data_IF_260614395679
#
_entry.id   IF_260614395679
#
_cell.length_a   1.000
_cell.length_b   1.000
_cell.length_c   1.000
_cell.angle_alpha   90.00
_cell.angle_beta   90.00
_cell.angle_gamma   90.00
#
_symmetry.space_group_name_H-M   'P 1'
#
loop_
_entity.id
_entity.type
_entity.pdbx_description
1 polymer ?
#
# COMPACT_ATOMS: atom_id res chain seq x y z
N UNK A 1 -18.22 10.22 38.82
CA UNK A 1 -16.87 9.81 38.67
C UNK A 1 -16.69 8.39 37.62
N UNK A 2 -17.98 7.56 37.31
CA UNK A 2 -18.36 6.94 36.86
C UNK A 2 -19.03 6.95 35.44
N UNK A 3 -19.67 8.41 35.40
CA UNK A 3 -19.97 9.06 33.91
C UNK A 3 -18.79 9.75 33.50
N UNK A 4 -17.82 9.95 33.98
CA UNK A 4 -16.60 10.36 33.37
C UNK A 4 -15.68 8.97 32.45
N UNK A 5 -15.95 7.98 33.49
CA UNK A 5 -14.85 6.55 32.94
C UNK A 5 -16.01 6.64 31.64
N UNK A 6 -18.04 6.33 31.65
CA UNK A 6 -17.93 5.64 30.54
C UNK A 6 -17.80 6.48 29.26
N UNK A 7 -17.77 8.08 29.66
CA UNK A 7 -17.31 8.63 28.41
C UNK A 7 -16.08 8.86 28.15
N UNK A 8 -14.77 8.15 28.49
CA UNK A 8 -13.53 8.07 28.15
C UNK A 8 -13.28 6.68 27.51
N UNK A 9 -14.23 5.72 27.92
CA UNK A 9 -14.14 4.84 27.37
C UNK A 9 -14.97 4.06 25.97
N UNK A 10 -15.84 5.43 26.03
CA UNK A 10 -16.53 4.92 25.16
C UNK A 10 -15.61 5.90 23.68
N UNK A 11 -15.34 6.90 23.96
CA UNK A 11 -14.44 7.46 23.40
C UNK A 11 -13.25 7.08 22.92
N UNK A 12 -12.64 6.00 24.04
CA UNK A 12 -11.15 4.90 23.16
C UNK A 12 -11.90 3.69 22.11
N UNK A 13 -13.02 3.27 22.62
CA UNK A 13 -13.60 2.20 21.65
C UNK A 13 -13.54 3.05 20.30
N UNK A 14 -14.66 4.38 19.92
CA UNK A 14 -14.33 4.65 18.75
C UNK A 14 -13.01 5.17 18.40
N UNK A 15 -12.13 5.50 18.61
CA UNK A 15 -10.60 5.49 18.61
C UNK A 15 -10.05 4.63 17.27
N UNK A 16 -9.94 3.19 18.60
CA UNK A 16 -9.86 2.07 17.99
C UNK A 16 -10.64 1.17 17.10
N UNK A 17 -11.64 1.81 16.53
CA UNK A 17 -12.45 1.38 15.57
C UNK A 17 -12.13 2.12 14.57
N UNK A 18 -11.50 3.47 14.04
CA UNK A 18 -11.28 4.33 13.47
C UNK A 18 -9.38 4.34 12.80
N UNK A 19 -9.03 3.40 13.76
CA UNK A 19 -7.95 3.17 14.03
C UNK A 19 -7.63 1.65 12.41
N UNK A 20 -8.25 0.78 13.26
CA UNK A 20 -8.61 -0.11 12.32
C UNK A 20 -9.02 -0.54 11.32
N UNK A 21 -10.38 0.58 10.89
CA UNK A 21 -10.91 0.85 9.41
C UNK A 21 -9.96 1.80 8.89
N UNK A 22 -8.66 2.79 9.08
CA UNK A 22 -7.85 3.31 8.55
C UNK A 22 -6.37 2.16 8.54
N UNK A 23 -6.12 1.34 9.57
CA UNK A 23 -5.73 0.27 8.92
C UNK A 23 -5.75 -0.57 7.32
N UNK A 24 -6.94 -0.85 7.80
CA UNK A 24 -7.86 -1.90 6.64
C UNK A 24 -7.70 -1.31 5.15
N UNK A 25 -7.94 0.51 5.17
CA UNK A 25 -7.62 1.23 4.12
C UNK A 25 -6.49 1.45 3.85
N UNK A 26 -5.48 1.29 4.18
CA UNK A 26 -4.48 1.68 4.03
C UNK A 26 -3.42 0.53 3.37
N UNK A 27 -4.31 0.33 2.39
CA UNK A 27 -3.70 -0.81 1.27
C UNK A 27 -2.64 -0.36 0.25
N UNK A 28 -2.00 0.63 0.41
CA UNK A 28 -0.98 1.34 -0.39
C UNK A 28 -0.04 0.07 -0.61
N UNK A 29 0.08 -0.86 0.22
CA UNK A 29 1.28 -2.16 0.10
C UNK A 29 0.66 -3.18 -0.84
N UNK A 30 -0.53 -3.06 -1.28
CA UNK A 30 -1.17 -4.25 -1.82
C UNK A 30 -0.82 -4.12 -3.29
N UNK A 31 -0.46 -2.87 -3.53
CA UNK A 31 -0.75 -3.12 -5.07
C UNK A 31 0.31 -3.50 -6.34
N UNK A 32 1.14 -4.09 -5.66
CA UNK A 32 2.40 -4.60 -6.44
C UNK A 32 2.82 -5.69 -5.89
N UNK A 33 2.01 -6.53 -5.47
CA UNK A 33 2.14 -8.33 -5.34
C UNK A 33 1.72 -8.93 -6.47
N UNK A 34 1.79 -8.67 -7.29
CA UNK A 34 1.31 -9.56 -8.73
C UNK A 34 2.84 -10.20 -8.95
N UNK A 35 3.33 -11.24 -8.79
CA UNK A 35 4.23 -11.71 -8.78
C UNK A 35 4.90 -11.98 -10.51
N UNK A 36 3.67 -12.06 -11.49
CA UNK A 36 3.96 -11.73 -12.84
C UNK A 36 3.93 -10.51 -13.46
N UNK A 37 4.78 -10.28 -14.86
CA UNK A 37 4.93 -9.38 -15.33
C UNK A 37 3.35 -9.63 -16.65
N UNK A 38 2.31 -8.56 -16.63
CA UNK A 38 1.70 -9.13 -17.74
C UNK A 38 2.34 -9.32 -18.97
N UNK A 39 1.98 -9.63 -20.23
CA UNK A 39 2.54 -10.34 -21.46
C UNK A 39 2.20 -8.53 -22.04
N UNK A 40 3.46 -8.37 -23.06
CA UNK A 40 3.63 -6.96 -23.65
C UNK A 40 4.33 -6.26 -22.52
N UNK A 41 4.51 -5.91 -21.62
CA UNK A 41 5.80 -5.16 -21.10
C UNK A 41 6.84 -5.26 -20.96
N UNK A 42 7.61 -4.41 -21.72
CA UNK A 42 9.08 -4.20 -21.68
C UNK A 42 9.51 -3.24 -20.71
N UNK A 43 10.60 -4.33 -19.88
CA UNK A 43 11.62 -3.82 -18.60
C UNK A 43 12.25 -2.65 -19.39
N UNK A 44 12.03 -1.77 -18.45
CA UNK A 44 12.96 0.17 -18.66
C UNK A 44 14.10 -0.03 -17.68
N UNK A 45 15.15 0.59 -18.21
CA UNK A 45 15.65 1.08 -17.09
C UNK A 45 16.23 1.44 -15.66
N UNK A 46 14.51 2.42 -15.54
CA UNK A 46 14.37 2.55 -14.19
C UNK A 46 14.27 1.68 -13.22
N UNK A 47 14.83 2.00 -12.03
CA UNK A 47 14.75 0.94 -11.03
C UNK A 47 14.62 1.78 -9.57
N UNK A 48 13.70 1.58 -9.05
CA UNK A 48 13.76 2.72 -7.55
C UNK A 48 13.95 1.59 -6.63
N UNK A 49 14.70 2.10 -5.47
CA UNK A 49 14.92 1.55 -4.30
C UNK A 49 14.68 1.96 -2.90
N UNK A 50 13.13 1.38 -2.40
CA UNK A 50 13.10 2.36 -1.19
C UNK A 50 14.03 2.19 0.13
N UNK A 51 13.92 3.49 0.50
CA UNK A 51 15.31 3.49 1.89
C UNK A 51 14.88 3.05 2.61
N UNK A 52 13.20 2.74 3.18
CA UNK A 52 12.74 2.56 3.89
C UNK A 52 12.54 1.07 4.50
N UNK A 53 12.32 0.58 3.11
CA UNK A 53 12.22 -1.45 3.05
C UNK A 53 13.11 -1.81 2.17
N UNK A 54 14.17 -0.99 1.62
CA UNK A 54 15.18 -1.91 0.88
C UNK A 54 15.03 -2.82 -0.82
N UNK A 55 13.58 -2.63 -0.62
CA UNK A 55 12.54 -3.24 -2.10
C UNK A 55 13.13 -2.75 -3.12
N UNK A 56 13.56 -3.81 -3.77
CA UNK A 56 13.88 -2.56 -5.50
C UNK A 56 12.14 -2.75 -6.75
N UNK A 57 12.25 -1.77 -6.72
CA UNK A 57 10.67 -1.52 -7.85
C UNK A 57 11.57 -1.54 -9.48
N UNK A 58 11.13 -2.29 -9.78
CA UNK A 58 11.50 -2.23 -11.87
C UNK A 58 10.42 -1.82 -12.18
N UNK A 59 10.42 -1.31 -13.34
CA UNK A 59 9.66 -0.32 -13.72
C UNK A 59 9.11 -1.05 -15.17
N UNK A 60 8.30 -1.60 -15.47
CA UNK A 60 7.87 -1.89 -16.87
C UNK A 60 7.18 -1.36 -17.58
N UNK A 61 7.43 -0.81 -19.03
CA UNK A 61 6.48 -0.35 -19.95
C UNK A 61 5.59 -1.11 -20.96
N UNK A 62 4.40 -0.30 -21.43
CA UNK A 62 3.63 -1.41 -22.41
C UNK A 62 3.75 -0.13 -23.84
N UNK A 63 4.41 -0.46 -24.95
CA UNK A 63 4.69 0.54 -26.16
C UNK A 63 3.24 0.70 -27.01
N UNK A 64 2.39 -0.13 -26.66
CA UNK A 64 0.89 -0.95 -27.27
C UNK A 64 -0.18 0.18 -26.97
N UNK A 65 -0.09 0.08 -25.02
CA UNK A 65 -0.88 1.02 -24.38
C UNK A 65 -0.41 2.14 -23.78
N UNK A 66 0.85 2.55 -23.16
CA UNK A 66 1.27 3.76 -22.71
C UNK A 66 1.13 3.53 -21.50
N UNK A 67 1.07 2.02 -20.85
CA UNK A 67 0.97 1.82 -19.66
C UNK A 67 2.47 1.34 -18.80
N UNK A 68 1.90 1.70 -17.50
CA UNK A 68 3.07 1.36 -16.76
C UNK A 68 2.89 0.85 -15.28
N UNK A 69 3.98 -0.60 -14.86
CA UNK A 69 3.64 -1.66 -14.39
C UNK A 69 5.13 -1.68 -13.26
N UNK A 70 4.70 -2.01 -12.12
CA UNK A 70 5.76 -1.74 -11.21
C UNK A 70 5.87 -2.97 -10.34
N UNK A 71 7.35 -3.55 -10.63
CA UNK A 71 7.28 -4.95 -9.82
C UNK A 71 8.58 -4.89 -8.76
N UNK A 72 7.71 -4.65 -7.48
CA UNK A 72 8.70 -5.14 -6.50
C UNK A 72 9.64 -6.63 -6.68
N UNK A 73 10.84 -6.61 -5.86
CA UNK A 73 11.21 -8.04 -6.17
C UNK A 73 12.25 -7.08 -4.70
#
# INVERSE_FOLDING_TARGET
>A
MTFLIVYFSLQLLFFIVFLIISAFRDRRHQANEHEHVPEGFEKTSEVSIDPSTGKKVTVYYNPRTGQRWYRVK
#
